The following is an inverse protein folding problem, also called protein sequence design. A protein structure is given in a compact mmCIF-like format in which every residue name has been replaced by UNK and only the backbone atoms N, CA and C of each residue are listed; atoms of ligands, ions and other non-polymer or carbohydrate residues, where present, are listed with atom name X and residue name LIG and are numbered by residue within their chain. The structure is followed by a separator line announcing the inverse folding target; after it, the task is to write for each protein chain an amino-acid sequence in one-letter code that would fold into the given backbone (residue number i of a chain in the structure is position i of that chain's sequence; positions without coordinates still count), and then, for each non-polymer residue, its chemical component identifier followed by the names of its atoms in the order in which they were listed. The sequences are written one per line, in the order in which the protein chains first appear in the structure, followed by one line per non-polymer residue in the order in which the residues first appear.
data_IF_235256681844
#
_entry.id   IF_235256681844
#
_cell.length_a   1.000
_cell.length_b   1.000
_cell.length_c   1.000
_cell.angle_alpha   90.00
_cell.angle_beta   90.00
_cell.angle_gamma   90.00
#
_symmetry.space_group_name_H-M   'P 1'
#
loop_
_entity.id
_entity.type
_entity.pdbx_description
1 polymer ?
#
# COMPACT_ATOMS: atom_id res chain seq x y z
N UNK A 1 -47.00 18.95 -79.51
CA UNK A 1 -48.17 18.60 -77.65
C UNK A 1 -47.72 17.13 -77.85
N UNK A 2 -47.06 16.23 -76.76
CA UNK A 2 -47.12 15.47 -75.82
C UNK A 2 -46.59 15.63 -74.50
N UNK A 3 -47.43 15.61 -73.37
CA UNK A 3 -47.22 15.84 -72.16
C UNK A 3 -46.93 14.05 -71.81
N UNK A 4 -45.57 14.35 -71.00
CA UNK A 4 -45.42 14.31 -69.53
C UNK A 4 -44.90 13.20 -68.87
N UNK A 5 -43.63 14.04 -68.85
CA UNK A 5 -42.85 13.89 -67.36
C UNK A 5 -42.35 12.36 -66.58
N UNK A 6 -41.81 11.36 -66.52
CA UNK A 6 -41.32 11.15 -65.22
C UNK A 6 -39.87 11.00 -65.19
N UNK A 7 -39.02 11.57 -64.87
CA UNK A 7 -37.24 11.94 -64.01
C UNK A 7 -37.70 11.08 -62.66
N UNK A 8 -36.95 9.95 -62.29
CA UNK A 8 -36.33 9.48 -60.85
C UNK A 8 -35.49 8.59 -60.87
N UNK A 9 -34.01 8.85 -61.47
CA UNK A 9 -33.40 9.33 -60.14
C UNK A 9 -32.96 8.17 -59.71
N UNK A 10 -31.06 7.92 -59.95
CA UNK A 10 -30.38 6.87 -59.95
C UNK A 10 -30.16 6.85 -58.06
N UNK A 11 -30.71 6.36 -57.03
CA UNK A 11 -30.61 6.65 -55.64
C UNK A 11 -28.77 6.17 -55.34
N UNK A 12 -28.08 6.98 -54.91
CA UNK A 12 -27.02 6.38 -54.72
C UNK A 12 -26.85 6.94 -52.72
N UNK A 13 -26.90 5.14 -52.24
CA UNK A 13 -26.21 5.60 -51.02
C UNK A 13 -27.50 5.72 -49.92
N UNK A 14 -26.92 5.14 -48.48
CA UNK A 14 -25.80 5.95 -47.72
C UNK A 14 -25.15 4.62 -47.46
N UNK A 15 -23.59 4.72 -47.29
CA UNK A 15 -22.86 4.07 -46.73
C UNK A 15 -23.16 3.75 -45.09
N UNK A 16 -23.27 2.40 -45.35
CA UNK A 16 -22.78 1.47 -43.55
C UNK A 16 -21.64 1.32 -43.22
N UNK A 17 -20.79 2.78 -43.08
CA UNK A 17 -19.85 2.69 -42.65
C UNK A 17 -20.11 3.83 -41.57
N UNK A 18 -19.31 3.31 -40.01
CA UNK A 18 -18.79 3.49 -39.04
C UNK A 18 -19.16 3.68 -37.86
N UNK A 19 -20.76 2.68 -37.40
CA UNK A 19 -21.02 2.67 -36.05
C UNK A 19 -20.15 2.43 -34.70
N UNK A 20 -19.63 0.74 -35.49
CA UNK A 20 -19.02 0.05 -34.48
C UNK A 20 -17.22 0.44 -34.52
N UNK A 21 -16.95 0.97 -35.10
CA UNK A 21 -15.42 1.62 -35.03
C UNK A 21 -15.53 3.10 -33.86
N UNK A 22 -15.89 3.64 -33.77
CA UNK A 22 -16.20 4.46 -32.90
C UNK A 22 -16.53 3.89 -31.24
N UNK A 23 -17.76 3.43 -31.21
CA UNK A 23 -17.80 2.46 -29.82
C UNK A 23 -16.80 2.09 -28.98
N UNK A 24 -15.61 1.08 -29.70
CA UNK A 24 -14.61 0.63 -29.93
C UNK A 24 -13.67 1.04 -28.93
N UNK A 25 -13.76 2.47 -30.04
CA UNK A 25 -12.23 3.86 -29.73
C UNK A 25 -13.01 4.28 -27.97
N UNK A 26 -13.90 4.32 -28.02
CA UNK A 26 -14.75 4.98 -26.64
C UNK A 26 -14.79 3.57 -25.68
N UNK A 27 -14.64 2.64 -25.73
CA UNK A 27 -14.73 1.45 -25.02
C UNK A 27 -13.18 1.10 -23.95
N UNK A 28 -12.19 1.41 -25.23
CA UNK A 28 -10.59 1.57 -25.36
C UNK A 28 -10.09 2.40 -24.31
N UNK A 29 -10.29 3.70 -24.92
CA UNK A 29 -10.27 4.63 -23.37
C UNK A 29 -11.08 4.96 -22.92
N UNK A 30 -12.22 4.15 -22.01
CA UNK A 30 -12.69 4.27 -20.70
C UNK A 30 -11.70 2.97 -19.93
N UNK A 31 -11.44 2.28 -20.83
CA UNK A 31 -10.25 1.14 -19.60
C UNK A 31 -9.03 1.87 -19.73
N UNK A 32 -8.57 2.37 -20.14
CA UNK A 32 -7.29 3.04 -20.41
C UNK A 32 -7.36 3.98 -19.30
N UNK A 33 -8.34 4.66 -19.05
CA UNK A 33 -8.73 5.94 -17.90
C UNK A 33 -9.07 5.43 -16.66
N UNK A 34 -9.91 4.36 -16.59
CA UNK A 34 -9.88 3.51 -15.72
C UNK A 34 -8.42 2.77 -14.88
N UNK A 35 -7.99 2.09 -16.11
CA UNK A 35 -6.70 2.00 -15.61
C UNK A 35 -5.51 3.23 -14.96
N UNK A 36 -5.48 3.70 -15.52
CA UNK A 36 -4.63 4.69 -15.21
C UNK A 36 -5.23 5.66 -13.39
N UNK A 37 -6.14 5.51 -13.42
CA UNK A 37 -7.10 5.81 -12.14
C UNK A 37 -6.38 4.87 -10.92
N UNK A 38 -6.58 3.63 -11.60
CA UNK A 38 -6.45 2.23 -10.60
C UNK A 38 -4.96 2.78 -10.57
N UNK A 39 -3.54 2.49 -11.00
CA UNK A 39 -2.07 2.44 -11.30
C UNK A 39 -2.02 4.30 -10.14
N UNK A 40 -2.25 5.09 -10.80
CA UNK A 40 -2.59 6.63 -9.74
C UNK A 40 -2.74 5.96 -8.25
N UNK A 41 -3.85 5.30 -8.27
CA UNK A 41 -4.42 4.79 -6.82
C UNK A 41 -3.38 3.96 -5.95
N UNK A 42 -2.93 2.90 -6.27
CA UNK A 42 -2.11 2.18 -5.93
C UNK A 42 -0.38 3.03 -5.79
N UNK A 43 -0.01 3.39 -6.54
CA UNK A 43 0.87 4.36 -6.46
C UNK A 43 0.79 4.87 -5.38
N UNK A 44 -0.33 6.36 -4.96
CA UNK A 44 -0.42 7.16 -3.97
C UNK A 44 -0.51 6.11 -2.50
N UNK A 45 -0.94 4.68 -2.71
CA UNK A 45 -0.73 4.06 -1.72
C UNK A 45 0.24 3.36 -0.89
N UNK A 46 1.43 3.31 -2.16
CA UNK A 46 2.79 2.78 -2.16
C UNK A 46 3.32 4.07 -1.43
N UNK A 47 3.29 5.40 -1.94
CA UNK A 47 4.42 6.35 -1.42
C UNK A 47 3.94 7.03 -0.84
N UNK A 48 2.53 7.19 -0.52
CA UNK A 48 2.08 8.66 0.39
C UNK A 48 2.08 7.77 1.70
N UNK A 49 2.67 8.54 2.89
CA UNK A 49 2.41 8.47 3.98
C UNK A 49 1.44 9.12 5.19
N UNK A 50 0.22 8.47 5.66
CA UNK A 50 -0.60 8.78 6.46
C UNK A 50 0.19 9.79 7.91
N UNK A 51 1.27 9.77 8.38
CA UNK A 51 1.67 10.10 9.24
C UNK A 51 3.24 9.24 9.67
N UNK A 52 3.74 10.16 10.46
CA UNK A 52 4.85 9.08 11.07
C UNK A 52 5.60 9.76 12.59
N UNK A 53 6.32 9.13 13.43
CA UNK A 53 6.77 9.17 14.76
C UNK A 53 7.59 8.12 15.21
N UNK A 54 8.23 7.84 16.26
CA UNK A 54 8.56 6.81 16.78
C UNK A 54 8.13 6.29 18.08
N UNK A 55 8.51 4.96 18.58
CA UNK A 55 8.27 4.36 19.62
C UNK A 55 9.82 3.56 20.25
N UNK A 56 9.48 3.71 21.61
CA UNK A 56 10.61 3.52 22.03
C UNK A 56 10.28 1.83 22.80
N UNK A 57 11.37 0.72 22.85
CA UNK A 57 10.90 -0.30 23.76
C UNK A 57 12.17 -1.50 23.39
N UNK A 58 12.19 -2.32 23.92
CA UNK A 58 12.65 -3.45 23.69
C UNK A 58 12.08 -4.53 22.69
N UNK A 59 12.68 -5.09 21.39
CA UNK A 59 12.05 -5.93 20.36
C UNK A 59 12.42 -7.05 20.60
N UNK A 60 11.47 -7.88 20.64
CA UNK A 60 11.15 -9.34 21.52
C UNK A 60 11.14 -10.44 20.15
N UNK A 61 10.56 -10.25 19.30
CA UNK A 61 10.76 -11.05 17.89
C UNK A 61 10.68 -10.24 16.66
N UNK A 62 11.36 -10.83 15.75
CA UNK A 62 11.18 -10.85 14.26
C UNK A 62 10.98 -11.81 13.37
N UNK A 63 9.81 -11.69 12.27
CA UNK A 63 9.59 -13.02 11.54
C UNK A 63 9.20 -12.72 10.25
N UNK A 64 10.03 -13.59 9.53
CA UNK A 64 10.01 -13.04 8.00
C UNK A 64 8.27 -13.81 7.48
N UNK A 65 7.48 -13.07 7.11
CA UNK A 65 6.13 -13.62 6.62
C UNK A 65 5.53 -13.26 5.55
N UNK A 66 4.50 -13.72 4.76
CA UNK A 66 3.89 -12.98 3.54
C UNK A 66 3.76 -14.84 2.60
N UNK A 67 3.24 -14.88 1.86
CA UNK A 67 2.72 -16.18 0.70
C UNK A 67 3.93 -15.83 -0.66
N UNK A 68 3.14 -14.88 -1.26
CA UNK A 68 4.03 -14.43 -2.42
C UNK A 68 4.99 -13.41 -2.56
N UNK A 69 4.36 -12.58 -1.42
CA UNK A 69 5.79 -11.57 -1.03
C UNK A 69 6.21 -11.64 0.19
N UNK A 70 7.30 -11.98 1.17
CA UNK A 70 7.66 -11.88 2.01
C UNK A 70 8.27 -10.71 2.56
N UNK A 71 7.54 -10.11 3.95
CA UNK A 71 7.98 -8.96 4.59
C UNK A 71 8.52 -9.28 6.09
N UNK A 72 8.97 -8.39 6.74
CA UNK A 72 9.85 -8.69 7.56
C UNK A 72 8.80 -7.88 9.19
N UNK A 73 8.31 -9.00 9.68
CA UNK A 73 7.36 -8.60 10.95
C UNK A 73 7.61 -8.70 12.47
N UNK A 74 7.56 -7.74 12.81
CA UNK A 74 8.18 -7.14 14.49
C UNK A 74 7.30 -7.01 15.95
N UNK A 75 7.68 -7.45 16.72
CA UNK A 75 7.09 -6.92 18.03
C UNK A 75 8.19 -6.59 19.20
N UNK A 76 7.55 -5.20 19.19
CA UNK A 76 8.08 -4.20 20.42
C UNK A 76 7.60 -4.08 21.62
N UNK A 77 8.36 -4.51 22.52
CA UNK A 77 7.84 -4.96 23.82
C UNK A 77 7.93 -3.32 24.13
N UNK A 78 6.96 -1.89 24.64
CA UNK A 78 7.39 -0.75 24.74
C UNK A 78 7.41 -0.89 26.63
N UNK A 79 7.08 -1.83 27.38
CA UNK A 79 7.31 -1.48 28.96
C UNK A 79 5.60 -0.46 29.33
N UNK A 80 4.91 -0.91 30.24
CA UNK A 80 3.90 -0.14 30.64
C UNK A 80 3.24 -0.62 32.68
N UNK A 81 3.60 0.33 32.70
CA UNK A 81 3.79 0.86 34.60
C UNK A 81 2.13 1.02 34.87
N UNK A 82 1.10 -0.31 35.26
CA UNK A 82 0.38 -1.07 35.61
C UNK A 82 0.06 -0.28 37.01
N UNK A 83 -1.12 0.73 36.63
CA UNK A 83 -1.08 1.78 38.05
C UNK A 83 -2.31 1.12 38.79
N UNK A 84 -2.29 0.05 38.55
CA UNK A 84 -3.90 -0.43 38.98
C UNK A 84 -3.51 -0.93 40.68
N UNK A 85 -4.39 -0.03 41.73
CA UNK A 85 -4.03 -0.33 43.25
C UNK A 85 -4.27 -1.84 43.52
N UNK A 86 -4.60 -2.49 42.32
CA UNK A 86 -4.70 -4.43 42.86
C UNK A 86 -4.01 -5.08 42.42
N UNK A 87 -3.12 -4.76 41.56
CA UNK A 87 -2.10 -5.38 40.65
C UNK A 87 -0.75 -5.26 40.91
N UNK A 88 -0.63 -3.79 41.27
CA UNK A 88 1.20 -3.75 41.70
C UNK A 88 2.19 -4.36 41.01
N UNK A 89 2.22 -4.15 39.42
CA UNK A 89 3.03 -4.74 38.40
C UNK A 89 3.36 -4.04 37.33
N UNK A 90 4.52 -4.52 36.39
CA UNK A 90 4.92 -3.76 35.24
C UNK A 90 4.67 -4.82 34.32
N UNK A 91 3.53 -4.32 33.17
CA UNK A 91 2.65 -4.58 32.26
C UNK A 91 3.47 -4.86 31.46
N UNK A 92 3.40 -5.00 29.98
CA UNK A 92 4.04 -5.26 28.81
C UNK A 92 3.01 -4.63 27.47
N UNK A 93 2.97 -4.00 27.01
CA UNK A 93 2.08 -3.17 25.83
C UNK A 93 2.87 -3.97 24.21
N UNK A 94 2.42 -4.84 23.31
CA UNK A 94 3.12 -5.22 22.34
C UNK A 94 2.67 -4.38 21.25
N UNK A 95 3.41 -3.78 20.69
CA UNK A 95 3.70 -3.19 19.38
C UNK A 95 3.95 -3.44 18.17
N UNK A 96 2.98 -4.02 17.48
CA UNK A 96 3.39 -4.71 15.78
C UNK A 96 4.07 -3.87 14.71
N UNK A 97 5.15 -4.02 14.06
CA UNK A 97 5.53 -3.27 13.22
C UNK A 97 5.74 -4.09 11.89
N UNK A 98 5.91 -3.18 10.90
CA UNK A 98 6.78 -4.21 9.31
C UNK A 98 8.66 -3.25 9.06
N UNK A 99 9.36 -4.28 8.70
CA UNK A 99 10.43 -3.40 8.17
C UNK A 99 10.33 -3.97 6.90
N UNK A 100 10.37 -3.47 5.78
CA UNK A 100 10.61 -3.78 4.68
C UNK A 100 12.24 -4.86 4.06
N UNK A 101 12.13 -5.08 3.02
CA UNK A 101 13.82 -5.79 3.06
C UNK A 101 14.90 -5.08 3.06
N UNK A 102 14.88 -4.13 3.97
CA UNK A 102 15.97 -3.00 4.57
C UNK A 102 17.03 -4.18 5.25
N UNK A 103 18.45 -4.28 4.45
CA UNK A 103 19.08 -5.22 5.53
C UNK A 103 19.71 -4.25 6.78
N UNK A 104 19.70 -3.10 6.37
CA UNK A 104 20.53 -2.40 7.02
C UNK A 104 19.75 -2.20 8.43
N UNK A 105 18.26 -2.20 8.46
CA UNK A 105 17.62 -1.54 9.27
C UNK A 105 17.81 -3.33 10.19
N UNK A 106 17.25 -4.46 9.23
CA UNK A 106 17.42 -5.27 9.92
C UNK A 106 18.47 -5.60 10.98
N UNK A 107 19.52 -5.58 10.22
CA UNK A 107 20.74 -5.91 11.13
C UNK A 107 21.10 -4.81 12.22
N UNK A 108 20.88 -4.00 12.31
CA UNK A 108 20.67 -2.92 13.86
C UNK A 108 19.95 -3.85 14.80
N UNK A 109 18.18 -4.08 14.43
CA UNK A 109 17.59 -4.63 14.65
C UNK A 109 18.01 -5.90 15.87
N UNK A 110 18.38 -6.88 14.59
CA UNK A 110 19.16 -7.93 15.38
C UNK A 110 19.94 -7.96 16.28
N UNK A 111 21.06 -7.11 15.83
CA UNK A 111 22.01 -6.55 16.83
C UNK A 111 21.27 -6.20 18.48
N UNK A 112 20.17 -5.74 18.39
CA UNK A 112 19.93 -5.06 19.04
C UNK A 112 19.06 -6.27 20.15
N UNK A 113 18.40 -7.14 19.43
CA UNK A 113 17.73 -7.96 20.21
C UNK A 113 19.06 -9.06 20.76
N UNK A 114 19.80 -9.76 20.07
CA UNK A 114 21.20 -10.11 20.32
C UNK A 114 22.08 -9.91 21.85
N UNK A 115 22.03 -8.44 22.16
CA UNK A 115 22.24 -7.59 23.18
C UNK A 115 21.71 -7.33 24.13
N UNK A 116 20.31 -7.69 24.27
CA UNK A 116 18.84 -7.07 24.82
C UNK A 116 18.86 -5.69 25.06
N UNK A 117 18.94 -4.90 23.76
CA UNK A 117 18.99 -3.88 24.45
C UNK A 117 17.64 -2.59 23.79
N UNK A 118 17.58 -1.77 24.31
CA UNK A 118 16.48 -0.87 24.54
C UNK A 118 16.67 -0.04 23.05
N UNK A 119 15.51 0.31 22.14
CA UNK A 119 16.25 1.13 21.06
C UNK A 119 14.41 1.99 20.97
N UNK A 120 14.77 2.93 20.03
CA UNK A 120 13.54 3.69 19.38
C UNK A 120 13.66 3.54 17.51
N UNK A 121 12.11 2.79 17.78
CA UNK A 121 12.42 2.53 16.46
C UNK A 121 11.20 4.19 15.29
N UNK A 122 11.78 4.60 14.33
CA UNK A 122 11.37 5.25 13.64
C UNK A 122 10.54 4.58 12.85
N UNK A 123 8.76 5.20 12.76
CA UNK A 123 8.43 4.58 11.37
C UNK A 123 7.29 5.72 10.51
N UNK A 124 7.24 5.37 9.27
CA UNK A 124 6.35 6.00 8.49
C UNK A 124 4.74 5.02 8.59
N UNK A 125 3.26 5.74 9.36
CA UNK A 125 1.97 5.11 8.67
C UNK A 125 1.71 5.21 7.78
N UNK A 126 1.03 4.05 6.97
CA UNK A 126 0.65 3.96 5.88
C UNK A 126 -1.25 4.29 5.62
N UNK A 127 -1.66 4.68 4.70
CA UNK A 127 -2.86 4.87 4.91
C UNK A 127 -3.59 3.66 4.58
N UNK A 128 -3.11 2.57 4.05
CA UNK A 128 -3.29 1.10 4.20
C UNK A 128 -2.56 0.42 3.67
N UNK A 129 -2.13 -0.92 4.22
CA UNK A 129 -1.13 -1.66 3.99
C UNK A 129 -1.47 -2.81 2.44
N UNK A 130 -0.58 -2.58 1.60
CA UNK A 130 -0.80 -3.49 0.67
C UNK A 130 0.32 -5.37 0.86
N UNK A 131 -0.49 -6.42 0.41
CA UNK A 131 0.30 -7.33 1.28
C UNK A 131 1.81 -7.86 0.53
N UNK A 132 2.18 -7.19 -0.28
CA UNK A 132 3.69 -7.15 -0.65
C UNK A 132 4.45 -5.85 0.49
N UNK A 133 3.46 -5.26 1.12
CA UNK A 133 4.43 -3.43 1.63
C UNK A 133 4.06 -4.50 3.34
N UNK A 134 3.71 -4.94 3.86
CA UNK A 134 3.59 -5.56 5.03
C UNK A 134 2.29 -6.04 5.80
N UNK A 135 2.32 -6.55 6.92
CA UNK A 135 1.46 -6.86 7.75
C UNK A 135 0.39 -5.83 8.48
N UNK A 136 1.27 -4.70 9.07
CA UNK A 136 1.00 -3.57 9.77
C UNK A 136 1.09 -2.38 8.61
N UNK A 137 0.59 -1.36 9.64
CA UNK A 137 0.72 0.15 8.90
C UNK A 137 1.78 0.80 9.14
N UNK A 138 2.68 0.54 10.24
CA UNK A 138 3.75 1.03 10.67
C UNK A 138 5.23 0.44 10.08
N UNK A 139 5.81 1.27 8.84
CA UNK A 139 6.70 0.57 8.54
C UNK A 139 7.71 1.27 8.93
N UNK A 140 8.86 1.01 9.57
CA UNK A 140 9.88 1.10 10.48
C UNK A 140 10.93 1.30 9.46
N UNK A 141 12.14 2.54 9.47
CA UNK A 141 12.88 2.54 8.47
C UNK A 141 14.37 3.32 9.62
N UNK A 142 14.21 3.30 10.39
CA UNK A 142 15.10 3.64 11.25
C UNK A 142 15.57 3.18 12.55
N UNK A 143 16.77 2.82 13.05
CA UNK A 143 16.55 2.01 14.34
C UNK A 143 17.83 3.56 15.00
N UNK A 144 17.57 3.50 16.65
CA UNK A 144 18.30 3.96 17.24
C UNK A 144 18.63 3.27 18.50
N UNK A 145 19.39 3.38 18.95
CA UNK A 145 19.99 2.69 20.44
C UNK A 145 19.58 3.45 21.58
N UNK A 146 18.97 3.16 22.91
CA UNK A 146 18.83 3.86 23.70
C UNK A 146 19.74 3.43 24.81
N UNK A 147 20.97 4.59 25.58
CA UNK A 147 21.83 4.47 26.30
C UNK A 147 20.83 4.16 27.98
#
# INVERSE_FOLDING_TARGET
MNSSNASSSQSSGPASQGFGFRAKRFGIRAGIFVLLIAVATVAFLMFASYGDGYRVGTVAKMSRKGVLFKTWEGELNQGYLDQSPDVGGVATRIWYFTVDNDQHVLDQIDHAIQQNKKVKLSYKEKYRILPWVGDTRQLVFKVEEVQ
#
